data_IF_097121559050
#
_entry.id   IF_097121559050
#
_cell.length_a   1.000
_cell.length_b   1.000
_cell.length_c   1.000
_cell.angle_alpha   90.00
_cell.angle_beta   90.00
_cell.angle_gamma   90.00
#
_symmetry.space_group_name_H-M   'P 1'
#
loop_
_entity.id
_entity.type
_entity.pdbx_description
1 polymer ?
#
# COMPACT_ATOMS: atom_id res chain seq x y z
N UNK A 1 1.55 -20.13 -5.71
CA UNK A 1 0.83 -19.03 -4.79
C UNK A 1 1.22 -18.72 -3.77
N UNK A 2 1.76 -17.94 -2.95
CA UNK A 2 2.31 -17.74 -1.85
C UNK A 2 0.99 -18.12 -0.70
N UNK A 3 2.24 -17.93 0.60
CA UNK A 3 1.37 -17.89 1.88
C UNK A 3 0.84 -16.44 1.87
N UNK A 4 1.33 -15.67 1.55
CA UNK A 4 0.56 -14.07 2.10
C UNK A 4 -0.22 -13.94 0.67
N UNK A 5 -0.54 -14.51 -0.47
CA UNK A 5 -1.69 -14.10 -1.84
C UNK A 5 -1.91 -14.89 -0.93
N UNK A 6 -2.61 -16.22 -0.59
CA UNK A 6 -3.79 -16.90 0.07
C UNK A 6 -4.25 -16.48 1.13
N UNK A 7 -3.48 -15.91 1.95
CA UNK A 7 -4.33 -14.90 2.89
C UNK A 7 -4.65 -13.99 2.74
N UNK A 8 -4.10 -13.15 1.76
CA UNK A 8 -4.70 -12.21 0.69
C UNK A 8 -6.09 -12.29 -0.27
N UNK A 9 -5.94 -13.34 -1.25
CA UNK A 9 -7.22 -13.88 -1.38
C UNK A 9 -8.46 -13.94 -0.06
N UNK A 10 -7.94 -15.28 0.29
CA UNK A 10 -9.20 -14.49 1.49
C UNK A 10 -9.79 -13.91 1.99
N UNK A 11 -8.73 -12.95 2.45
CA UNK A 11 -9.16 -11.26 3.12
C UNK A 11 -9.85 -10.15 2.01
N UNK A 12 -9.36 -10.31 0.45
CA UNK A 12 -10.38 -9.90 -0.54
C UNK A 12 -11.80 -10.48 -0.53
N UNK A 13 -11.56 -11.52 -0.39
CA UNK A 13 -13.10 -12.49 -0.04
C UNK A 13 -14.01 -11.76 1.05
N UNK A 14 -13.63 -11.89 2.18
CA UNK A 14 -13.94 -11.30 3.23
C UNK A 14 -14.78 -9.75 2.63
N UNK A 15 -13.55 -8.88 2.42
CA UNK A 15 -13.78 -7.09 2.54
C UNK A 15 -14.66 -6.59 1.31
N UNK A 16 -14.70 -7.30 0.07
CA UNK A 16 -15.57 -7.50 -1.28
C UNK A 16 -16.72 -7.76 -1.28
N UNK A 17 -16.74 -8.62 -0.32
CA UNK A 17 -18.15 -9.69 -0.62
C UNK A 17 -18.11 -10.46 -2.36
N UNK A 18 -17.09 -10.71 -2.74
CA UNK A 18 -17.02 -11.82 -3.97
C UNK A 18 -16.37 -13.04 -3.24
N UNK A 19 -16.66 -14.13 -3.68
CA UNK A 19 -16.68 -15.24 -3.38
C UNK A 19 -14.82 -15.71 -4.62
N UNK A 20 -13.86 -16.24 -3.41
CA UNK A 20 -12.37 -16.76 -3.84
C UNK A 20 -12.41 -17.15 -5.64
N UNK A 21 -13.91 -17.54 -5.20
CA UNK A 21 -13.30 -18.51 -7.23
C UNK A 21 -13.92 -17.57 -8.21
N UNK A 22 -14.48 -16.36 -8.01
CA UNK A 22 -14.67 -15.27 -8.57
C UNK A 22 -13.80 -14.21 -9.22
N UNK A 23 -12.37 -14.56 -7.92
CA UNK A 23 -11.47 -13.45 -7.78
C UNK A 23 -10.29 -14.34 -8.48
N UNK A 24 -9.77 -13.28 -9.94
CA UNK A 24 -8.55 -14.07 -10.70
C UNK A 24 -7.21 -13.77 -10.16
N UNK A 25 -7.05 -14.62 -9.50
CA UNK A 25 -5.29 -14.87 -9.48
C UNK A 25 -4.33 -15.22 -10.76
N UNK A 26 -3.06 -13.89 -10.85
CA UNK A 26 -2.22 -14.04 -12.08
C UNK A 26 -1.02 -14.44 -11.56
N UNK A 27 -0.64 -14.82 -11.95
CA UNK A 27 0.93 -15.46 -10.66
C UNK A 27 1.94 -14.69 -12.14
N UNK A 28 3.19 -14.31 -11.33
CA UNK A 28 3.72 -13.44 -12.42
C UNK A 28 3.52 -11.99 -13.55
N UNK A 29 2.71 -11.77 -13.19
CA UNK A 29 1.63 -10.40 -13.54
C UNK A 29 1.48 -9.83 -12.53
N UNK A 30 0.80 -8.31 -12.34
CA UNK A 30 0.33 -7.34 -11.93
C UNK A 30 -0.82 -6.85 -12.43
N UNK A 31 -1.86 -6.22 -12.23
CA UNK A 31 -2.12 -7.17 -10.62
C UNK A 31 -1.36 -8.44 -10.35
N UNK A 32 -1.72 -8.83 -8.79
CA UNK A 32 -1.80 -10.70 -8.84
C UNK A 32 -3.03 -10.85 -8.47
N UNK A 33 -4.26 -9.76 -7.90
CA UNK A 33 -5.60 -10.29 -7.99
C UNK A 33 -6.72 -9.72 -8.67
N UNK A 34 -7.62 -9.68 -9.74
CA UNK A 34 -8.43 -9.29 -10.20
C UNK A 34 -9.70 -9.59 -9.81
N UNK A 35 -10.58 -8.67 -9.58
CA UNK A 35 -12.02 -8.63 -8.92
C UNK A 35 -12.83 -8.94 -10.24
N UNK A 36 -13.82 -9.09 -10.41
CA UNK A 36 -15.23 -8.95 -11.43
C UNK A 36 -15.72 -7.80 -11.77
N UNK A 37 -15.27 -6.75 -11.29
CA UNK A 37 -15.42 -5.45 -11.26
C UNK A 37 -14.18 -4.74 -11.54
N UNK A 38 -13.62 -5.61 -12.62
CA UNK A 38 -11.84 -4.81 -12.97
C UNK A 38 -11.18 -4.30 -11.68
N UNK A 39 -11.52 -4.22 -10.46
CA UNK A 39 -10.56 -3.36 -9.30
C UNK A 39 -9.41 -4.74 -9.71
N UNK A 40 -7.99 -4.09 -9.05
CA UNK A 40 -6.75 -4.93 -9.29
C UNK A 40 -6.21 -4.42 -7.92
N UNK A 41 -5.47 -5.50 -7.81
CA UNK A 41 -4.76 -6.04 -6.01
C UNK A 41 -3.40 -6.30 -6.78
N UNK A 42 -2.44 -5.47 -5.65
CA UNK A 42 -0.51 -6.30 -6.13
C UNK A 42 -0.42 -6.31 -4.55
N UNK A 43 0.07 -7.11 -3.96
CA UNK A 43 0.57 -8.01 -2.98
C UNK A 43 1.73 -7.82 -2.48
N UNK A 44 2.68 -7.40 -1.60
CA UNK A 44 3.48 -6.68 -0.94
C UNK A 44 3.76 -7.38 0.29
N UNK A 45 4.71 -8.21 0.76
CA UNK A 45 5.11 -8.86 1.81
C UNK A 45 6.26 -7.22 2.00
N UNK A 46 5.72 -6.90 3.61
CA UNK A 46 6.79 -6.16 4.41
C UNK A 46 8.02 -7.05 4.59
N UNK A 47 9.34 -7.22 4.18
CA UNK A 47 10.19 -7.73 5.08
C UNK A 47 10.41 -7.23 6.45
N UNK A 48 10.62 -8.50 7.82
CA UNK A 48 10.40 -7.73 9.39
C UNK A 48 11.94 -6.79 9.40
N UNK A 49 12.64 -6.58 8.64
CA UNK A 49 13.57 -5.50 8.63
C UNK A 49 13.29 -4.44 8.16
N UNK A 50 12.88 -4.68 6.97
CA UNK A 50 12.44 -3.70 6.01
C UNK A 50 11.14 -2.57 6.12
N UNK A 51 11.28 -0.94 5.91
CA UNK A 51 10.41 -0.26 6.26
C UNK A 51 9.95 0.62 5.01
N UNK A 52 10.28 -0.32 4.25
CA UNK A 52 9.65 -0.23 2.47
C UNK A 52 9.14 -1.51 1.86
N UNK A 53 8.12 -1.14 0.82
CA UNK A 53 8.31 -2.27 -0.25
C UNK A 53 9.05 -1.69 -0.97
N UNK A 54 9.36 -2.62 -2.44
CA UNK A 54 9.82 -2.36 -3.45
C UNK A 54 9.06 -2.32 -4.60
N UNK A 55 8.52 -1.68 -5.56
CA UNK A 55 8.35 -1.88 -6.67
C UNK A 55 9.24 -1.68 -8.30
N UNK A 56 9.25 -2.68 -8.83
CA UNK A 56 10.30 -2.57 -10.16
C UNK A 56 9.17 -2.13 -11.04
N UNK A 57 10.34 -1.44 -12.11
CA UNK A 57 10.14 -0.33 -13.33
C UNK A 57 9.21 -1.66 -13.74
N UNK A 58 9.59 -2.44 -14.30
CA UNK A 58 8.33 -3.60 -14.98
C UNK A 58 7.14 -3.33 -14.31
N UNK A 59 7.34 -4.09 -13.31
CA UNK A 59 5.71 -3.60 -12.36
C UNK A 59 5.06 -2.90 -12.24
N UNK A 60 5.67 -1.81 -11.96
CA UNK A 60 5.60 -0.19 -12.28
C UNK A 60 4.19 0.05 -13.73
N UNK A 61 5.31 -0.18 -14.54
CA UNK A 61 4.41 -0.02 -16.17
C UNK A 61 3.38 -0.95 -16.26
N UNK A 62 3.28 -1.91 -15.57
CA UNK A 62 2.36 -3.16 -15.69
C UNK A 62 0.66 -1.93 -14.85
N UNK A 63 1.32 -1.88 -13.66
CA UNK A 63 0.37 -1.18 -12.71
C UNK A 63 -0.46 -0.11 -12.88
N UNK A 64 0.30 0.97 -13.86
CA UNK A 64 -0.14 2.50 -14.49
C UNK A 64 -1.41 1.63 -15.57
N UNK A 65 -1.52 0.33 -16.51
CA UNK A 65 -2.25 0.52 -16.85
C UNK A 65 -3.99 -0.10 -16.40
N UNK A 66 -3.35 0.20 -14.83
CA UNK A 66 -4.43 -0.50 -14.03
C UNK A 66 -5.09 0.74 -12.97
N UNK A 67 -5.53 1.63 -13.40
CA UNK A 67 -5.71 2.80 -12.81
C UNK A 67 -6.66 2.88 -10.97
N UNK A 68 -7.41 1.84 -11.01
CA UNK A 68 -8.14 1.34 -10.03
C UNK A 68 -7.36 0.13 -9.13
N UNK A 69 -6.09 -0.41 -9.47
CA UNK A 69 -5.41 -0.98 -8.79
C UNK A 69 -5.53 -0.39 -7.30
N UNK A 70 -4.98 -1.03 -6.34
CA UNK A 70 -4.59 -1.09 -4.55
C UNK A 70 -3.38 -1.94 -4.75
N UNK A 71 -1.86 -1.21 -4.40
CA UNK A 71 -1.00 -2.23 -3.85
C UNK A 71 -1.76 -2.22 -2.44
N UNK A 72 -1.39 -3.86 -1.73
CA UNK A 72 -1.88 -4.06 -0.53
C UNK A 72 -0.09 -4.61 0.18
N UNK A 73 0.17 -4.22 1.42
CA UNK A 73 0.88 -4.18 2.03
C UNK A 73 0.76 -5.60 2.96
N UNK A 74 1.43 -6.80 3.48
CA UNK A 74 1.36 -7.47 4.13
C UNK A 74 2.45 -7.09 5.31
N UNK A 75 2.27 -7.61 6.67
CA UNK A 75 3.25 -8.59 7.79
C UNK A 75 2.76 -10.06 7.88
N UNK A 76 3.40 -10.30 8.81
CA UNK A 76 3.23 -11.12 10.35
C UNK A 76 1.73 -11.29 10.43
N UNK A 77 0.76 -10.27 10.46
CA UNK A 77 -0.55 -10.44 10.82
C UNK A 77 -1.59 -11.13 9.55
N UNK A 78 -2.96 -11.60 10.01
CA UNK A 78 -3.45 -11.88 9.24
C UNK A 78 -4.72 -10.61 8.48
N UNK A 79 -4.38 -10.05 8.75
CA UNK A 79 -4.58 -8.39 8.23
C UNK A 79 -3.65 -7.58 7.31
N UNK A 80 -4.26 -6.67 6.02
CA UNK A 80 -3.08 -6.06 5.31
C UNK A 80 -2.78 -5.05 6.52
N UNK A 81 -1.67 -4.15 6.60
CA UNK A 81 -0.25 -3.55 7.22
C UNK A 81 -1.23 -2.20 6.45
N UNK A 82 -1.23 -2.19 5.14
CA UNK A 82 -2.16 -0.76 4.46
C UNK A 82 -2.44 -1.44 3.00
N UNK A 83 -3.29 -0.52 2.75
CA UNK A 83 -3.57 -0.63 1.14
C UNK A 83 -3.66 1.00 0.77
N UNK A 84 -2.94 0.80 -0.56
CA UNK A 84 -2.39 2.29 -1.18
C UNK A 84 -3.06 1.99 -2.69
N UNK A 85 -4.06 3.30 -2.90
CA UNK A 85 -4.58 3.15 -4.42
C UNK A 85 -3.08 3.38 -5.36
N UNK A 86 -3.08 3.11 -6.30
CA UNK A 86 -2.26 3.13 -7.90
C UNK A 86 -1.78 4.61 -7.57
N UNK A 87 -3.09 5.62 -7.60
CA UNK A 87 -3.23 7.17 -7.66
C UNK A 87 -2.70 7.31 -6.85
N UNK A 88 -2.31 7.25 -5.80
CA UNK A 88 -1.70 7.88 -4.69
C UNK A 88 -0.42 7.73 -4.78
N UNK A 89 0.23 6.72 -5.37
CA UNK A 89 1.36 6.73 -5.63
C UNK A 89 2.69 7.93 -6.13
N UNK A 90 3.45 8.30 -5.35
CA UNK A 90 4.28 8.92 -5.68
C UNK A 90 5.54 8.95 -6.44
N UNK A 91 5.21 9.23 -7.92
CA UNK A 91 6.22 9.01 -9.52
C UNK A 91 7.20 9.18 -9.06
N UNK A 92 7.54 10.06 -8.38
CA UNK A 92 9.02 10.95 -8.15
C UNK A 92 9.59 10.21 -6.68
N UNK A 93 8.96 9.12 -6.41
CA UNK A 93 10.18 8.18 -5.46
C UNK A 93 10.65 7.25 -6.15
N UNK A 94 11.03 7.36 -7.56
CA UNK A 94 12.00 6.93 -8.14
C UNK A 94 13.68 6.93 -7.87
N UNK A 95 14.03 6.04 -7.62
CA UNK A 95 15.42 5.61 -7.57
C UNK A 95 15.95 4.30 -8.69
N UNK A 96 17.27 4.41 -9.13
CA UNK A 96 17.68 3.51 -9.75
C UNK A 96 16.86 2.23 -10.73
N UNK A 97 15.69 2.66 -11.30
CA UNK A 97 14.65 1.40 -11.50
C UNK A 97 13.56 1.12 -10.89
N UNK A 98 13.39 1.66 -9.45
CA UNK A 98 12.95 1.48 -8.25
C UNK A 98 11.88 1.83 -8.06
N UNK A 99 10.59 2.05 -7.14
CA UNK A 99 10.39 2.83 -6.37
C UNK A 99 9.83 1.85 -5.36
N UNK A 100 10.74 3.04 -3.74
CA UNK A 100 10.71 2.62 -2.47
C UNK A 100 9.59 3.21 -2.21
N UNK A 101 8.34 2.42 -1.59
CA UNK A 101 7.05 2.99 -0.76
C UNK A 101 7.87 2.69 0.56
N UNK A 102 7.83 3.87 1.66
CA UNK A 102 8.07 3.53 2.69
C UNK A 102 6.69 3.86 3.47
N UNK A 103 6.08 3.20 4.21
CA UNK A 103 5.23 2.85 5.37
C UNK A 103 5.61 3.03 7.33
N UNK A 104 4.93 4.15 7.71
CA UNK A 104 5.74 4.00 9.08
C UNK A 104 4.53 3.67 9.74
N UNK A 105 4.72 2.53 10.84
CA UNK A 105 3.47 1.87 11.85
C UNK A 105 3.83 3.02 13.05
N UNK A 106 2.59 3.94 13.63
CA UNK A 106 2.03 4.37 14.69
C UNK A 106 2.56 3.37 15.88
N UNK A 107 3.03 2.60 15.77
CA UNK A 107 3.36 1.47 16.69
C UNK A 107 4.49 1.57 16.60
N UNK A 108 5.77 2.18 15.55
CA UNK A 108 6.83 2.70 15.73
C UNK A 108 7.30 3.40 17.19
N UNK A 109 8.19 3.03 17.93
CA UNK A 109 8.27 3.85 18.92
C UNK A 109 9.13 5.23 19.28
N UNK A 110 9.90 4.92 17.36
CA UNK A 110 10.39 6.12 17.11
C UNK A 110 9.23 7.20 16.25
N UNK A 111 8.38 6.96 16.16
CA UNK A 111 7.21 7.98 15.75
C UNK A 111 7.26 9.58 15.64
N UNK A 112 7.38 9.46 17.18
CA UNK A 112 7.08 11.11 18.19
C UNK A 112 8.19 11.89 18.11
N UNK A 113 9.67 11.44 17.98
CA UNK A 113 10.79 11.55 18.14
C UNK A 113 10.89 12.14 16.17
N UNK A 114 10.47 11.40 15.35
CA UNK A 114 10.88 11.74 13.72
C UNK A 114 9.43 13.25 13.48
N UNK A 115 8.17 12.69 14.23
CA UNK A 115 7.38 14.34 14.22
C UNK A 115 7.95 15.09 14.48
N UNK A 116 8.44 14.96 15.80
CA UNK A 116 9.00 16.26 16.14
C UNK A 116 10.06 16.92 15.31
N UNK A 117 11.31 15.93 14.76
CA UNK A 117 11.73 16.59 13.72
C UNK A 117 11.83 16.92 13.01
N UNK A 118 10.68 16.10 11.94
CA UNK A 118 10.20 16.97 10.80
C UNK A 118 9.38 18.37 11.44
N UNK A 119 8.85 18.80 12.35
CA UNK A 119 7.75 19.93 12.86
C UNK A 119 8.82 20.70 13.02
N UNK A 120 10.25 20.63 13.81
CA UNK A 120 11.24 21.54 13.57
C UNK A 120 11.74 22.03 12.15
N UNK A 121 11.81 21.20 11.73
CA UNK A 121 12.59 21.34 9.89
C UNK A 121 11.94 22.54 9.34
N UNK A 122 10.42 22.19 9.63
CA UNK A 122 9.20 22.90 9.22
C UNK A 122 8.31 23.74 9.81
N UNK A 123 9.08 24.76 10.38
CA UNK A 123 8.04 25.31 11.40
C UNK A 123 6.98 26.24 10.97
N UNK A 124 6.94 26.42 9.50
CA UNK A 124 5.53 27.25 8.62
C UNK A 124 4.43 26.11 8.29
N UNK A 125 5.00 24.75 8.38
CA UNK A 125 3.60 24.07 8.08
C UNK A 125 2.27 23.91 9.27
N UNK A 126 1.20 23.96 8.63
CA UNK A 126 0.40 23.51 9.60
C UNK A 126 0.60 22.05 9.79
N UNK A 127 -0.10 21.68 11.48
CA UNK A 127 -0.45 20.02 11.51
C UNK A 127 -1.28 19.09 10.43
N UNK A 128 -2.06 19.88 10.08
CA UNK A 128 -2.68 19.41 8.08
C UNK A 128 -1.41 19.54 7.11
N UNK A 129 -1.02 20.41 7.34
CA UNK A 129 -0.03 19.86 5.86
C UNK A 129 1.17 18.98 6.26
N UNK A 130 1.56 18.82 7.32
CA UNK A 130 2.71 18.17 7.91
C UNK A 130 1.52 16.77 7.99
N UNK A 131 0.49 16.52 8.13
CA UNK A 131 -0.29 15.65 8.00
C UNK A 131 -0.31 15.11 6.60
N UNK A 132 -0.72 15.84 5.71
CA UNK A 132 -0.90 15.99 4.39
C UNK A 132 0.50 15.33 3.48
N UNK A 133 1.98 16.06 3.82
CA UNK A 133 3.43 16.01 3.47
C UNK A 133 3.97 14.72 3.94
N UNK A 134 3.19 14.25 4.73
CA UNK A 134 3.53 12.60 5.45
C UNK A 134 2.76 12.00 4.50
N UNK A 135 1.15 12.50 4.15
CA UNK A 135 0.49 11.40 2.99
C UNK A 135 0.85 11.48 1.60
N UNK A 136 1.49 12.39 1.27
CA UNK A 136 2.76 12.47 -0.45
C UNK A 136 3.76 11.92 -0.06
N UNK A 137 4.67 11.87 0.81
CA UNK A 137 5.63 11.08 0.71
C UNK A 137 5.89 9.72 1.92
N UNK A 138 4.66 8.89 2.50
CA UNK A 138 4.43 8.14 3.33
C UNK A 138 2.71 7.77 3.45
N UNK A 139 2.45 6.68 2.64
CA UNK A 139 0.94 6.84 2.01
C UNK A 139 0.63 6.35 4.08
N UNK A 140 -0.34 7.67 4.34
CA UNK A 140 -0.66 7.51 5.55
C UNK A 140 -1.37 6.81 6.02
N UNK A 141 -1.38 5.46 6.52
CA UNK A 141 -2.05 4.02 6.62
C UNK A 141 -3.30 4.17 7.66
N UNK A 142 -3.51 5.23 8.16
CA UNK A 142 -4.76 5.95 8.85
C UNK A 142 -6.03 6.20 8.32
N UNK A 143 -6.05 6.69 6.52
CA UNK A 143 -7.13 7.07 5.69
C UNK A 143 -7.74 5.96 4.97
N UNK A 144 -6.71 4.89 4.85
CA UNK A 144 -7.38 3.87 3.47
C UNK A 144 -8.19 2.37 4.55
N UNK A 145 -8.04 2.65 5.71
CA UNK A 145 -8.85 1.74 6.34
C UNK A 145 -10.40 2.13 7.19
N UNK A 146 -10.81 3.46 6.36
CA UNK A 146 -12.39 4.23 6.19
C UNK A 146 -12.40 4.54 5.49
N UNK A 147 -11.75 3.77 3.96
CA UNK A 147 -12.68 3.90 2.66
C UNK A 147 -12.56 2.36 1.79
N UNK A 148 -13.11 1.84 2.40
CA UNK A 148 -13.90 0.55 1.61
C UNK A 148 -14.89 1.04 2.04
N UNK A 149 -16.09 1.80 0.49
CA UNK A 149 -17.34 2.15 1.26
C UNK A 149 -18.19 0.99 1.71
N UNK A 150 -18.67 0.45 2.98
CA UNK A 150 -19.64 0.07 3.44
C UNK A 150 -20.45 -0.33 1.69
N UNK A 151 -20.21 -1.76 0.74
CA UNK A 151 -21.73 -1.69 0.10
C UNK A 151 -22.56 -3.29 1.09
#
# INVERSE_FOLDING_TARGET
MTETEAKALHWLSQTTGFEEADIRYSCNSSPDFQLPDGRGFEIKCKHQQSRSITIYEAQWKKLLKHPDCQIVIWGDSTEPLACIPMSELPYQARRWHEWHIRFWSFTDPTWPTRLKAFKRANPHMSDASIAGTFHRSVVDVRRVLRQIPHV
#
